data_IF_061618653831
#
_entry.id   IF_061618653831
#
_cell.length_a   1.000
_cell.length_b   1.000
_cell.length_c   1.000
_cell.angle_alpha   90.00
_cell.angle_beta   90.00
_cell.angle_gamma   90.00
#
_symmetry.space_group_name_H-M   'P 1'
#
loop_
_entity.id
_entity.type
_entity.pdbx_description
1 polymer ?
#
# COMPACT_ATOMS: atom_id res chain seq x y z
N UNK A 1 -13.38 5.44 1.30
CA UNK A 1 -12.38 4.06 1.07
C UNK A 1 -13.21 3.23 0.05
N UNK A 2 -11.89 2.63 -0.76
CA UNK A 2 -12.31 1.61 -1.53
C UNK A 2 -13.00 -0.11 -0.93
N UNK A 3 -13.77 -0.44 -1.20
CA UNK A 3 -14.00 -1.59 -0.54
C UNK A 3 -13.69 -2.88 -1.20
N UNK A 4 -13.23 -2.42 -2.33
CA UNK A 4 -13.12 -4.22 -3.38
C UNK A 4 -11.48 -4.20 -3.01
N UNK A 5 -11.68 -5.62 -3.23
CA UNK A 5 -10.12 -6.22 -3.22
C UNK A 5 -9.31 -5.25 -4.17
N UNK A 6 -8.34 -5.28 -3.91
CA UNK A 6 -7.29 -4.54 -4.85
C UNK A 6 -6.62 -5.65 -5.64
N UNK A 7 -6.74 -5.43 -7.35
CA UNK A 7 -6.22 -6.14 -8.21
C UNK A 7 -4.57 -6.14 -8.61
N UNK A 8 -4.23 -6.57 -7.39
CA UNK A 8 -2.36 -6.38 -7.36
C UNK A 8 -2.02 -7.82 -7.77
N UNK A 9 -1.18 -7.90 -8.75
CA UNK A 9 -0.30 -9.61 -8.27
C UNK A 9 0.60 -9.25 -6.97
N UNK A 10 0.51 -10.48 -6.52
CA UNK A 10 0.96 -10.23 -5.11
C UNK A 10 2.66 -10.53 -5.14
N UNK A 11 3.10 -10.84 -6.65
CA UNK A 11 4.49 -11.05 -7.09
C UNK A 11 4.73 -9.27 -7.81
N UNK A 12 3.74 -8.50 -8.29
CA UNK A 12 4.58 -7.06 -9.05
C UNK A 12 4.66 -6.62 -7.63
N UNK A 13 5.23 -5.22 -8.34
CA UNK A 13 6.09 -4.61 -7.66
C UNK A 13 4.96 -2.98 -8.35
N UNK A 14 4.82 -2.22 -7.47
CA UNK A 14 3.41 -1.22 -7.60
C UNK A 14 4.68 0.30 -7.18
N UNK A 15 3.82 1.22 -7.75
CA UNK A 15 4.19 2.86 -7.16
C UNK A 15 2.98 3.25 -6.07
N UNK A 16 3.69 4.71 -5.13
CA UNK A 16 2.95 4.68 -4.24
C UNK A 16 1.45 5.29 -5.21
N UNK A 17 1.92 5.82 -5.93
CA UNK A 17 0.68 6.23 -7.05
C UNK A 17 -0.39 5.11 -7.43
N UNK A 18 -0.03 3.65 -7.41
CA UNK A 18 -0.63 2.99 -7.54
C UNK A 18 -1.25 2.29 -6.94
N UNK A 19 -0.45 2.20 -5.87
CA UNK A 19 -0.70 1.72 -4.27
C UNK A 19 -2.28 2.61 -3.62
N UNK A 20 -2.04 3.74 -3.88
CA UNK A 20 -2.85 4.80 -3.56
C UNK A 20 -4.20 4.06 -4.07
N UNK A 21 -4.30 4.47 -5.57
CA UNK A 21 -5.50 3.69 -6.24
C UNK A 21 -5.99 2.83 -5.84
N UNK A 22 -5.45 1.92 -5.59
CA UNK A 22 -5.41 0.34 -5.37
C UNK A 22 -6.32 0.35 -3.95
N UNK A 23 -5.75 1.06 -3.09
CA UNK A 23 -6.48 1.16 -1.66
C UNK A 23 -7.48 2.21 -1.41
N UNK A 24 -7.45 3.23 -2.48
CA UNK A 24 -8.51 3.97 -2.50
C UNK A 24 -8.42 5.12 -1.52
N UNK A 25 -7.02 5.21 -0.97
CA UNK A 25 -6.59 6.38 -0.15
C UNK A 25 -5.73 7.50 -0.72
N UNK A 26 -5.38 8.84 -0.23
CA UNK A 26 -4.37 9.65 -0.57
C UNK A 26 -3.00 9.32 -0.10
N UNK A 27 -1.91 9.88 -0.82
CA UNK A 27 -0.53 9.94 -0.33
C UNK A 27 -0.34 10.48 1.42
N UNK A 28 -1.04 10.84 0.88
CA UNK A 28 -0.82 11.79 2.73
C UNK A 28 -1.08 10.50 3.85
N UNK A 29 -2.39 9.52 4.09
CA UNK A 29 -2.93 8.59 4.48
C UNK A 29 -2.17 7.56 4.48
N UNK A 30 -1.78 7.28 2.98
CA UNK A 30 -0.50 6.00 2.82
C UNK A 30 0.48 5.91 3.40
N UNK A 31 0.98 7.43 3.48
CA UNK A 31 2.22 7.75 4.23
C UNK A 31 2.19 7.30 5.72
N UNK A 32 1.01 7.73 6.22
CA UNK A 32 0.68 7.65 7.58
C UNK A 32 0.23 6.21 7.93
N UNK A 33 0.10 5.29 7.19
CA UNK A 33 -0.23 3.60 7.13
C UNK A 33 1.37 3.23 6.78
N UNK A 34 2.27 3.57 6.41
CA UNK A 34 3.66 3.24 6.41
C UNK A 34 4.48 3.12 7.90
N UNK A 35 4.00 4.98 8.03
CA UNK A 35 4.90 5.24 9.86
C UNK A 35 4.16 4.70 10.35
N UNK A 36 2.56 4.17 10.31
CA UNK A 36 2.31 2.77 11.34
C UNK A 36 2.36 1.42 11.39
N UNK A 37 3.28 1.09 10.28
CA UNK A 37 3.77 -0.41 10.19
C UNK A 37 2.60 -1.29 9.47
N UNK A 38 1.70 -0.14 8.67
CA UNK A 38 0.49 -1.31 8.14
C UNK A 38 0.79 -1.46 6.73
N UNK A 39 1.55 -0.88 6.40
CA UNK A 39 2.38 -1.39 4.77
C UNK A 39 3.82 -1.37 5.11
N UNK A 40 4.33 -2.01 4.37
CA UNK A 40 6.28 -1.93 4.19
C UNK A 40 6.65 -1.95 2.80
N UNK A 41 7.17 -0.87 2.82
CA UNK A 41 8.19 -0.59 1.18
C UNK A 41 9.27 -1.79 1.09
N UNK A 42 9.13 -1.85 -0.37
CA UNK A 42 10.33 -3.08 -0.93
C UNK A 42 11.64 -2.31 -0.56
N UNK A 43 11.34 -0.87 -0.61
CA UNK A 43 12.83 -0.52 -0.55
C UNK A 43 13.16 0.85 0.49
N UNK A 44 13.32 0.28 1.70
CA UNK A 44 12.75 1.16 2.80
C UNK A 44 13.82 2.06 3.04
N UNK A 45 14.95 2.12 2.24
CA UNK A 45 15.68 3.10 2.26
C UNK A 45 15.70 4.51 1.40
N UNK A 46 15.20 4.11 0.69
CA UNK A 46 14.58 4.99 -0.65
C UNK A 46 13.37 5.36 -0.16
N UNK A 47 12.88 6.49 0.16
CA UNK A 47 11.73 6.94 1.01
C UNK A 47 11.40 8.13 0.07
N UNK A 48 12.22 8.91 -0.67
CA UNK A 48 11.81 9.32 -1.73
C UNK A 48 10.43 8.82 -3.08
N UNK A 49 10.76 7.62 -3.10
CA UNK A 49 10.26 7.17 -4.43
C UNK A 49 9.99 5.33 -3.96
N UNK A 50 9.24 5.48 -3.21
CA UNK A 50 8.81 4.03 -2.34
C UNK A 50 7.61 3.10 -3.67
N UNK A 51 8.60 1.80 -3.41
CA UNK A 51 7.78 0.90 -3.74
C UNK A 51 7.67 0.00 -3.13
N UNK A 52 6.12 -0.57 -3.21
CA UNK A 52 5.17 -1.66 -2.18
C UNK A 52 4.76 -3.59 -3.33
N UNK A 53 5.02 -4.17 -2.65
CA UNK A 53 4.95 -5.70 -3.49
C UNK A 53 3.18 -5.66 -3.23
N UNK A 54 2.81 -6.00 -4.35
CA UNK A 54 1.01 -6.22 -4.69
C UNK A 54 0.74 -7.24 -3.00
N UNK A 55 1.54 -8.18 -2.79
CA UNK A 55 1.01 -8.76 -1.05
C UNK A 55 1.26 -7.74 -0.37
N UNK A 56 2.14 -7.04 -0.06
CA UNK A 56 1.97 -5.86 0.60
C UNK A 56 0.68 -4.72 0.64
N UNK A 57 0.46 -4.84 -0.30
CA UNK A 57 -1.04 -3.72 -0.52
C UNK A 57 -2.09 -4.59 -0.18
N UNK A 58 -2.47 -6.06 -0.58
CA UNK A 58 -3.27 -7.01 -0.08
C UNK A 58 -3.81 -6.76 1.41
N UNK A 59 -2.41 -7.21 2.27
CA UNK A 59 -2.22 -7.28 3.25
C UNK A 59 -2.50 -5.73 3.90
N UNK A 60 -1.81 -4.86 3.49
CA UNK A 60 -2.92 -3.49 4.35
C UNK A 60 -4.39 -3.22 4.03
N UNK A 61 -4.86 -3.93 3.00
CA UNK A 61 -6.49 -3.56 2.38
C UNK A 61 -6.85 -4.54 3.62
N UNK A 62 -6.65 -5.72 3.96
CA UNK A 62 -7.28 -6.73 5.15
C UNK A 62 -6.91 -6.55 6.37
N UNK A 63 -5.80 -5.45 6.84
CA UNK A 63 -5.67 -5.22 7.93
C UNK A 63 -6.92 -3.51 7.74
N UNK A 64 -6.85 -2.83 6.70
CA UNK A 64 -8.06 -1.61 7.00
C UNK A 64 -9.64 -2.31 7.20
N UNK A 65 -9.42 -3.32 6.37
CA UNK A 65 -11.25 -4.16 6.85
C UNK A 65 -11.14 -4.18 7.96
N UNK A 66 -10.43 -4.66 8.79
CA UNK A 66 -10.31 -4.95 10.03
C UNK A 66 -10.86 -4.14 11.43
N UNK A 67 -10.17 -2.95 10.68
CA UNK A 67 -9.95 -1.91 11.51
C UNK A 67 -11.41 -1.45 11.66
#
# INVERSE_FOLDING_TARGET
MKVLKPTCDPDGVYSVKRTCAELGVSHKTLRKYRDNGYIKPLNPQNLSRPKYSGQSIIECWILLKTL
#
